data_IF_499864827866
#
_entry.id   IF_499864827866
#
_cell.length_a   1.000
_cell.length_b   1.000
_cell.length_c   1.000
_cell.angle_alpha   90.00
_cell.angle_beta   90.00
_cell.angle_gamma   90.00
#
_symmetry.space_group_name_H-M   'P 1'
#
loop_
_entity.id
_entity.type
_entity.pdbx_description
1 polymer ?
#
# COMPACT_ATOMS: atom_id res chain seq x y z
N UNK A 1 6.44 0.64 18.10
CA UNK A 1 5.12 0.67 17.30
C UNK A 1 3.91 -0.48 17.38
N UNK A 2 2.89 0.20 17.51
CA UNK A 2 1.55 -0.48 17.66
C UNK A 2 1.14 -0.89 16.27
N UNK A 3 1.43 -0.48 14.81
CA UNK A 3 1.09 -0.26 13.49
C UNK A 3 2.48 0.17 12.61
N UNK A 4 2.25 -0.83 11.32
CA UNK A 4 2.99 -0.21 10.34
C UNK A 4 2.41 0.72 9.46
N UNK A 5 2.87 2.14 8.96
CA UNK A 5 1.76 2.38 7.76
C UNK A 5 3.26 2.14 6.36
N UNK A 6 2.69 1.51 5.64
CA UNK A 6 3.76 1.23 4.93
C UNK A 6 3.58 2.05 3.15
N UNK A 7 3.99 2.62 2.72
CA UNK A 7 3.59 3.93 1.51
C UNK A 7 4.98 3.20 0.63
N UNK A 8 3.89 2.52 -0.17
CA UNK A 8 4.56 2.22 -1.62
C UNK A 8 3.84 2.54 -2.38
N UNK A 9 5.09 2.93 -3.34
CA UNK A 9 4.96 3.60 -4.95
C UNK A 9 4.09 2.46 -6.34
N UNK A 10 3.36 3.38 -6.34
CA UNK A 10 2.32 2.05 -7.31
C UNK A 10 3.41 1.73 -8.70
N UNK A 11 4.14 3.32 -9.36
CA UNK A 11 4.68 3.05 -10.25
C UNK A 11 5.82 2.48 -10.20
N UNK A 12 6.67 1.89 -9.75
CA UNK A 12 7.79 1.14 -9.25
C UNK A 12 7.31 0.06 -8.13
N UNK A 13 6.03 -0.85 -8.22
CA UNK A 13 6.02 -1.45 -7.52
C UNK A 13 7.33 -2.99 -7.13
N UNK A 14 7.77 -3.28 -8.42
CA UNK A 14 8.95 -4.43 -7.40
C UNK A 14 9.90 -4.00 -6.55
N UNK A 15 10.33 -2.55 -6.45
CA UNK A 15 11.37 -1.92 -6.26
C UNK A 15 11.28 -1.98 -4.55
N UNK A 16 9.45 -1.53 -4.31
CA UNK A 16 9.21 -0.70 -3.04
C UNK A 16 8.91 -2.35 -2.44
N UNK A 17 8.34 -3.51 -3.11
CA UNK A 17 8.11 -4.48 -2.65
C UNK A 17 9.39 -5.34 -1.85
N UNK A 18 10.88 -4.84 -2.05
CA UNK A 18 11.19 -5.48 -1.63
C UNK A 18 11.66 -5.14 -0.06
N UNK A 19 11.17 -3.90 0.45
CA UNK A 19 11.35 -3.64 1.39
C UNK A 19 9.64 -4.10 2.23
N UNK A 20 8.76 -3.81 1.43
CA UNK A 20 7.75 -4.42 2.06
C UNK A 20 7.79 -5.60 2.92
N UNK A 21 8.12 -6.97 1.68
CA UNK A 21 8.67 -8.15 2.47
C UNK A 21 9.41 -8.45 3.56
N UNK A 22 10.66 -7.87 3.85
CA UNK A 22 10.98 -7.22 5.35
C UNK A 22 10.10 -6.52 6.04
N UNK A 23 9.57 -6.15 5.89
CA UNK A 23 8.55 -5.77 7.06
C UNK A 23 7.74 -6.77 7.42
N UNK A 24 7.05 -7.27 6.37
CA UNK A 24 6.30 -8.40 6.76
C UNK A 24 6.72 -9.39 7.42
N UNK A 25 7.86 -9.66 7.96
CA UNK A 25 8.46 -10.94 8.15
C UNK A 25 8.83 -10.18 9.83
N UNK A 26 8.65 -8.94 10.25
CA UNK A 26 8.78 -8.41 11.59
C UNK A 26 7.55 -8.67 12.32
N UNK A 27 6.38 -9.28 11.30
CA UNK A 27 5.38 -9.61 12.33
C UNK A 27 4.37 -8.72 13.01
N UNK A 28 4.67 -7.42 13.08
CA UNK A 28 3.67 -6.24 13.29
C UNK A 28 2.75 -6.12 12.27
N UNK A 29 1.44 -5.73 13.19
CA UNK A 29 0.29 -5.39 12.15
C UNK A 29 0.78 -4.21 11.22
N UNK A 30 0.45 -4.16 10.22
CA UNK A 30 0.69 -3.10 8.86
C UNK A 30 -0.37 -3.19 8.07
N UNK A 31 -0.41 -2.13 7.45
CA UNK A 31 -1.12 -1.51 6.48
C UNK A 31 -0.70 -0.75 5.28
N UNK A 32 -0.32 -1.11 3.87
CA UNK A 32 0.11 -0.55 2.99
C UNK A 32 -1.07 0.36 2.22
N UNK A 33 0.06 1.82 2.20
CA UNK A 33 -0.98 2.63 1.16
C UNK A 33 -0.12 2.77 -0.15
N UNK A 34 -0.77 2.17 -1.12
CA UNK A 34 -0.75 2.19 -2.36
C UNK A 34 -0.62 3.45 -3.02
N UNK A 35 0.77 4.53 -2.93
CA UNK A 35 0.51 5.67 -3.59
C UNK A 35 0.81 5.81 -5.02
N UNK A 36 0.47 6.79 -5.86
CA UNK A 36 0.45 7.41 -6.96
C UNK A 36 0.24 6.41 -8.04
N UNK A 37 -0.90 5.89 -7.94
CA UNK A 37 -2.26 5.10 -8.56
C UNK A 37 -2.14 5.68 -10.07
N UNK A 38 -2.19 7.07 -10.27
CA UNK A 38 -2.22 7.76 -11.37
C UNK A 38 -1.56 7.47 -12.18
N UNK A 39 0.03 8.23 -11.41
CA UNK A 39 1.23 7.47 -12.57
C UNK A 39 1.01 6.29 -13.08
N UNK A 40 1.05 5.16 -12.14
CA UNK A 40 0.81 3.82 -12.27
C UNK A 40 -0.23 3.62 -13.50
N UNK A 41 -1.67 3.72 -13.66
CA UNK A 41 -1.88 3.82 -14.69
C UNK A 41 -1.93 4.65 -16.13
N UNK A 42 -1.03 5.69 -15.67
CA UNK A 42 -0.47 6.55 -16.90
C UNK A 42 0.47 5.13 -17.48
N UNK A 43 1.50 4.79 -16.80
CA UNK A 43 2.36 3.58 -17.43
C UNK A 43 1.98 2.24 -17.87
N UNK A 44 0.09 2.17 -18.03
CA UNK A 44 -0.59 1.17 -18.50
C UNK A 44 -0.30 0.10 -17.41
N UNK A 45 -0.13 -0.08 -15.83
CA UNK A 45 -0.25 -0.67 -14.97
C UNK A 45 -1.32 -0.88 -14.13
N UNK A 46 -2.17 -1.68 -14.38
CA UNK A 46 -2.84 -2.33 -13.74
C UNK A 46 -3.00 -3.15 -12.40
N UNK A 47 -3.15 -2.50 -11.13
CA UNK A 47 -2.91 -3.05 -10.40
C UNK A 47 -4.02 -3.84 -8.94
N UNK A 48 -4.29 -4.66 -9.07
CA UNK A 48 -5.50 -5.43 -8.00
C UNK A 48 -4.86 -5.14 -6.69
N UNK A 49 -5.52 -4.40 -5.99
CA UNK A 49 -5.31 -3.74 -4.87
C UNK A 49 -5.79 -5.29 -3.79
N UNK A 50 -7.00 -5.66 -4.16
CA UNK A 50 -7.50 -6.71 -3.55
C UNK A 50 -6.22 -8.04 -3.26
N UNK A 51 -6.18 -8.42 -4.34
CA UNK A 51 -4.87 -9.63 -4.65
C UNK A 51 -4.01 -9.43 -4.00
N UNK A 52 -3.57 -7.99 -4.12
CA UNK A 52 -2.03 -8.01 -3.76
C UNK A 52 -2.02 -7.76 -2.36
N UNK A 53 -3.11 -7.45 -1.24
CA UNK A 53 -3.41 -7.33 0.00
C UNK A 53 -3.49 -8.79 0.46
N UNK A 54 -4.51 -9.81 -0.46
CA UNK A 54 -4.36 -11.29 0.13
C UNK A 54 -2.79 -11.93 0.21
N UNK A 55 -2.31 -11.57 -1.26
CA UNK A 55 -0.49 -12.12 -1.05
C UNK A 55 0.71 -11.58 -0.55
N UNK A 56 0.27 -10.10 0.42
CA UNK A 56 1.09 -9.41 1.15
C UNK A 56 0.47 -10.01 2.70
N UNK A 57 -0.66 -10.50 2.57
CA UNK A 57 -1.00 -10.81 3.93
C UNK A 57 -1.24 -9.25 4.63
N UNK A 58 -1.68 -8.18 4.37
CA UNK A 58 -1.82 -6.97 4.93
C UNK A 58 -3.09 -6.08 3.98
N UNK A 59 -3.70 -5.11 4.27
CA UNK A 59 -4.29 -4.49 3.60
C UNK A 59 -3.82 -3.61 2.86
N UNK A 60 -4.44 -3.35 1.29
CA UNK A 60 -3.74 -2.61 0.38
C UNK A 60 -4.71 -1.39 0.53
N UNK A 61 -4.37 0.03 0.38
CA UNK A 61 -5.12 1.14 0.40
C UNK A 61 -4.81 1.72 -0.33
N UNK A 62 -5.23 2.07 -2.06
CA UNK A 62 -5.09 2.73 -3.27
C UNK A 62 -4.74 3.93 -2.64
N UNK A 63 -3.97 5.11 -2.44
CA UNK A 63 -4.08 6.56 -2.05
C UNK A 63 -3.34 7.44 -2.95
N UNK A 64 -3.78 8.64 -3.11
CA UNK A 64 -3.11 10.03 -4.01
C UNK A 64 -2.92 11.09 -3.16
N UNK A 65 -1.40 10.88 -2.45
CA UNK A 65 -0.65 11.59 -1.53
C UNK A 65 -0.69 13.21 -1.65
N UNK A 66 -1.06 13.70 -3.10
CA UNK A 66 -1.30 15.05 -3.44
C UNK A 66 -2.45 15.55 -3.11
N UNK A 67 -3.67 14.57 -3.01
CA UNK A 67 -5.07 15.03 -3.55
C UNK A 67 -5.59 14.71 -2.27
N UNK A 68 -5.04 13.99 -1.18
CA UNK A 68 -5.62 12.88 0.14
C UNK A 68 -6.93 12.32 -0.67
N UNK A 69 -6.80 11.49 -1.95
CA UNK A 69 -7.82 11.04 -1.95
C UNK A 69 -7.40 9.56 -1.16
N UNK A 70 -8.22 8.61 -0.71
CA UNK A 70 -7.69 7.44 0.50
C UNK A 70 -7.74 7.52 1.47
N UNK A 71 -7.09 8.44 1.96
CA UNK A 71 -6.46 9.07 3.33
C UNK A 71 -7.38 8.84 4.33
N UNK A 72 -9.04 8.79 4.33
CA UNK A 72 -10.24 8.10 5.45
C UNK A 72 -10.09 7.06 5.71
N UNK A 73 -10.51 6.25 4.06
CA UNK A 73 -10.56 4.43 3.96
C UNK A 73 -8.64 4.37 4.48
N UNK A 74 -7.90 4.95 4.45
CA UNK A 74 -6.68 4.46 5.13
C UNK A 74 -6.32 4.30 6.47
N UNK A 75 -7.14 5.75 7.15
CA UNK A 75 -7.46 5.58 8.78
C UNK A 75 -8.31 4.99 9.21
N UNK A 76 -9.57 4.62 8.76
CA UNK A 76 -10.56 3.24 8.83
C UNK A 76 -9.64 2.29 9.16
N UNK A 77 -8.46 2.06 7.98
CA UNK A 77 -7.76 0.56 7.93
C UNK A 77 -6.72 0.16 9.06
N UNK A 78 -6.05 1.70 9.62
CA UNK A 78 -5.71 1.61 10.96
C UNK A 78 -5.92 1.65 12.44
N UNK A 79 -7.64 1.97 12.34
CA UNK A 79 -7.94 1.58 13.32
C UNK A 79 -9.04 0.27 13.85
N UNK A 80 -8.67 -0.17 12.90
CA UNK A 80 -9.34 -1.87 12.49
C UNK A 80 -8.33 -2.97 13.33
#
# INVERSE_FOLDING_TARGET
>A
PDIIVNVVDASNLDRNLFLTTQLIEIGRPMVIALNMMDMAQEKGLQIDTETLGVLLGAPVVPVVGRTGLGIDLLKEKIHR
#
